data_IF_202842803211
#
_entry.id   IF_202842803211
#
_cell.length_a   1.000
_cell.length_b   1.000
_cell.length_c   1.000
_cell.angle_alpha   90.00
_cell.angle_beta   90.00
_cell.angle_gamma   90.00
#
_symmetry.space_group_name_H-M   'P 1'
#
loop_
_entity.id
_entity.type
_entity.pdbx_description
1 polymer ?
#
# COMPACT_ATOMS: atom_id res chain seq x y z
N UNK A 1 -37.09 -19.55 12.51
CA UNK A 1 -37.09 -17.90 11.82
C UNK A 1 -37.03 -18.40 10.18
N UNK A 2 -37.43 -17.38 9.54
CA UNK A 2 -37.10 -17.28 8.05
C UNK A 2 -36.26 -16.86 7.46
N UNK A 3 -36.00 -17.95 6.35
CA UNK A 3 -34.59 -17.39 5.73
C UNK A 3 -34.36 -14.98 5.63
N UNK A 4 -35.19 -14.69 5.58
CA UNK A 4 -35.79 -13.00 5.97
C UNK A 4 -35.34 -12.27 6.92
N UNK A 5 -36.13 -13.06 7.94
CA UNK A 5 -35.77 -13.05 9.33
C UNK A 5 -34.27 -13.36 9.99
N UNK A 6 -33.82 -13.83 9.41
CA UNK A 6 -32.08 -14.58 9.74
C UNK A 6 -31.55 -13.37 8.98
N UNK A 7 -31.89 -12.65 7.51
CA UNK A 7 -31.12 -11.66 6.82
C UNK A 7 -31.29 -10.20 7.74
N UNK A 8 -32.11 -10.22 7.92
CA UNK A 8 -32.67 -8.75 8.90
C UNK A 8 -31.87 -8.75 10.31
N UNK A 9 -31.92 -9.64 11.01
CA UNK A 9 -31.06 -10.13 12.30
C UNK A 9 -29.34 -9.80 12.08
N UNK A 10 -28.93 -10.70 10.61
CA UNK A 10 -27.48 -10.28 10.23
C UNK A 10 -27.12 -8.73 9.75
N UNK A 11 -27.94 -8.61 9.37
CA UNK A 11 -27.78 -7.44 8.83
C UNK A 11 -27.55 -5.88 9.51
N UNK A 12 -28.20 -6.18 10.71
CA UNK A 12 -28.71 -5.43 12.44
C UNK A 12 -27.23 -5.77 12.81
N UNK A 13 -26.94 -6.94 13.39
CA UNK A 13 -26.08 -7.48 14.16
C UNK A 13 -24.99 -7.12 13.58
N UNK A 14 -24.37 -7.30 12.22
CA UNK A 14 -22.95 -6.45 11.67
C UNK A 14 -22.77 -5.24 11.45
N UNK A 15 -24.23 -4.55 11.39
CA UNK A 15 -24.32 -2.97 11.22
C UNK A 15 -24.10 -2.69 9.71
N UNK A 16 -24.53 -3.44 8.95
CA UNK A 16 -23.99 -3.59 8.04
C UNK A 16 -24.61 -2.43 6.73
N UNK A 17 -25.69 -1.84 7.06
CA UNK A 17 -26.71 -1.01 6.56
C UNK A 17 -28.02 -0.26 7.18
N UNK A 18 -28.97 -0.19 7.17
CA UNK A 18 -29.85 0.47 7.99
C UNK A 18 -31.40 0.92 6.64
N UNK A 19 -32.91 0.73 7.18
CA UNK A 19 -33.47 1.31 6.30
C UNK A 19 -33.31 2.86 5.77
N UNK A 20 -32.89 3.49 6.46
CA UNK A 20 -32.52 4.84 5.91
C UNK A 20 -31.34 4.85 4.90
N UNK A 21 -30.41 3.89 4.68
CA UNK A 21 -29.10 3.92 3.73
C UNK A 21 -30.41 3.44 2.70
N UNK A 22 -29.32 3.98 1.38
CA UNK A 22 -30.25 3.69 -0.04
C UNK A 22 -29.10 2.77 -0.35
N UNK A 23 -28.44 1.42 -0.96
CA UNK A 23 -27.44 0.31 -1.20
C UNK A 23 -27.67 -0.02 -2.39
N UNK A 24 -26.67 -0.22 -2.96
CA UNK A 24 -26.27 -1.02 -4.21
C UNK A 24 -26.21 -2.20 -4.20
N UNK A 25 -26.92 -3.23 -5.09
CA UNK A 25 -26.85 -4.31 -4.92
C UNK A 25 -25.89 -5.03 -6.50
N UNK A 26 -25.21 -5.95 -5.99
CA UNK A 26 -24.18 -6.55 -7.44
C UNK A 26 -25.10 -7.59 -7.50
N UNK A 27 -25.60 -7.77 -9.04
CA UNK A 27 -26.46 -8.66 -9.44
C UNK A 27 -26.15 -9.35 -10.66
N UNK A 28 -25.70 -10.98 -10.28
CA UNK A 28 -24.85 -11.09 -11.56
C UNK A 28 -26.20 -12.26 -11.93
N UNK A 29 -26.96 -12.15 -11.94
CA UNK A 29 -28.65 -13.20 -12.45
C UNK A 29 -28.10 -14.66 -12.08
N UNK A 30 -27.48 -15.10 -11.71
CA UNK A 30 -27.15 -16.19 -10.67
C UNK A 30 -27.89 -16.79 -8.89
N UNK A 31 -28.52 -17.19 -8.80
CA UNK A 31 -28.87 -17.99 -7.79
C UNK A 31 -29.36 -16.79 -6.54
N UNK A 32 -27.83 -16.68 -5.73
CA UNK A 32 -27.06 -16.21 -4.86
C UNK A 32 -27.87 -14.92 -4.41
N UNK A 33 -27.23 -14.17 -6.11
CA UNK A 33 -27.66 -12.60 -6.52
C UNK A 33 -28.84 -11.99 -6.33
N UNK A 34 -29.90 -13.26 -6.98
CA UNK A 34 -31.06 -12.76 -7.04
C UNK A 34 -32.18 -13.56 -6.17
N UNK A 35 -31.62 -14.23 -5.04
CA UNK A 35 -32.34 -14.46 -3.65
C UNK A 35 -31.90 -12.83 -2.90
N UNK A 36 -30.48 -12.90 -2.77
CA UNK A 36 -30.41 -10.99 -2.23
C UNK A 36 -30.98 -10.22 -2.75
N UNK A 37 -31.50 -9.80 -4.03
CA UNK A 37 -32.44 -9.20 -4.11
C UNK A 37 -33.78 -8.93 -3.71
N UNK A 38 -34.28 -10.49 -3.66
CA UNK A 38 -35.83 -10.59 -3.03
C UNK A 38 -35.67 -10.43 -1.66
N UNK A 39 -34.88 -11.06 -0.89
CA UNK A 39 -34.70 -10.89 0.55
C UNK A 39 -34.81 -9.26 1.13
N UNK A 40 -33.72 -8.45 0.27
CA UNK A 40 -33.58 -6.93 0.74
C UNK A 40 -34.90 -6.16 0.70
N UNK A 41 -35.80 -6.59 -0.59
CA UNK A 41 -36.69 -6.30 -0.97
C UNK A 41 -38.29 -6.61 -0.19
N UNK A 42 -38.12 -7.59 0.27
CA UNK A 42 -38.99 -8.27 1.35
C UNK A 42 -38.85 -7.73 2.89
N UNK A 43 -37.34 -7.55 3.04
CA UNK A 43 -36.93 -7.29 4.36
C UNK A 43 -37.36 -5.70 4.25
N UNK A 44 -37.50 -5.06 3.26
CA UNK A 44 -38.45 -3.31 2.71
C UNK A 44 -37.01 -2.09 3.19
N UNK A 45 -36.01 -3.16 2.86
CA UNK A 45 -34.36 -1.88 1.94
C UNK A 45 -34.68 -1.02 0.65
N UNK A 46 -34.16 0.24 0.90
CA UNK A 46 -33.92 0.67 -0.58
C UNK A 46 -32.60 0.51 -1.00
N UNK A 47 -32.61 0.20 -2.30
CA UNK A 47 -31.95 -0.54 -3.16
C UNK A 47 -31.86 0.52 -4.16
N UNK A 48 -30.65 0.01 -5.16
CA UNK A 48 -30.72 -0.10 -6.78
C UNK A 48 -29.94 -1.05 -7.26
N UNK A 49 -29.72 -1.39 -8.33
CA UNK A 49 -29.28 -2.94 -8.94
C UNK A 49 -28.08 -2.19 -9.63
N UNK A 50 -27.21 -2.63 -9.69
CA UNK A 50 -25.66 -2.91 -10.81
C UNK A 50 -25.57 -3.92 -11.35
N UNK A 51 -26.01 -3.88 -12.43
CA UNK A 51 -25.05 -5.77 -13.96
C UNK A 51 -23.97 -5.27 -14.31
N UNK A 52 -22.81 -5.66 -14.45
CA UNK A 52 -21.93 -6.06 -14.83
C UNK A 52 -21.83 -7.14 -15.97
N UNK A 53 -22.29 -6.98 -17.21
CA UNK A 53 -21.84 -7.45 -18.78
C UNK A 53 -20.44 -7.56 -19.03
N UNK A 54 -19.61 -8.59 -18.49
CA UNK A 54 -18.14 -8.64 -19.01
C UNK A 54 -18.19 -9.09 -20.85
N UNK A 55 -19.30 -9.49 -21.09
CA UNK A 55 -19.34 -10.21 -23.21
C UNK A 55 -18.43 -10.87 -22.69
N UNK A 56 -17.95 -12.16 -21.81
CA UNK A 56 -17.14 -13.24 -21.74
C UNK A 56 -17.96 -14.67 -22.42
N UNK A 57 -18.96 -14.44 -22.17
CA UNK A 57 -19.42 -16.00 -22.48
C UNK A 57 -20.68 -15.70 -23.45
N UNK A 58 -20.62 -14.55 -24.54
CA UNK A 58 -21.27 -13.63 -25.66
C UNK A 58 -22.86 -13.90 -24.98
N UNK A 59 -23.86 -14.48 -25.95
CA UNK A 59 -25.59 -14.99 -25.58
C UNK A 59 -25.69 -15.16 -24.03
N UNK A 60 -24.67 -15.80 -23.04
CA UNK A 60 -24.82 -16.41 -21.61
C UNK A 60 -25.56 -15.07 -20.94
N UNK A 61 -24.08 -14.54 -20.85
CA UNK A 61 -24.09 -12.81 -20.70
C UNK A 61 -25.31 -12.10 -20.86
N UNK A 62 -25.19 -11.91 -22.17
CA UNK A 62 -26.65 -11.00 -22.60
C UNK A 62 -28.15 -11.85 -22.37
N UNK A 63 -28.29 -12.98 -21.78
CA UNK A 63 -29.29 -13.33 -21.01
C UNK A 63 -29.37 -13.55 -19.96
N UNK A 64 -28.27 -13.17 -19.09
CA UNK A 64 -28.24 -12.91 -17.85
C UNK A 64 -28.86 -11.17 -17.33
N UNK A 65 -28.02 -10.35 -18.20
CA UNK A 65 -28.43 -9.25 -18.11
C UNK A 65 -29.59 -8.98 -18.33
N UNK A 66 -30.61 -9.45 -19.48
CA UNK A 66 -32.27 -9.47 -19.36
C UNK A 66 -32.57 -9.81 -18.59
N UNK A 67 -32.67 -11.40 -17.86
CA UNK A 67 -32.90 -11.48 -16.53
C UNK A 67 -33.13 -10.92 -15.58
N UNK A 68 -31.73 -10.14 -14.96
CA UNK A 68 -31.52 -9.31 -14.17
C UNK A 68 -32.73 -7.94 -14.46
N UNK A 69 -32.19 -7.19 -15.75
CA UNK A 69 -33.18 -5.89 -16.51
C UNK A 69 -34.75 -6.30 -15.95
N UNK A 70 -35.57 -7.46 -16.34
CA UNK A 70 -36.77 -8.03 -16.28
C UNK A 70 -37.32 -7.79 -14.66
N UNK A 71 -36.65 -8.66 -13.95
CA UNK A 71 -36.74 -8.67 -12.24
C UNK A 71 -36.73 -7.21 -11.91
N UNK A 72 -35.94 -6.10 -12.06
CA UNK A 72 -35.84 -5.03 -11.54
C UNK A 72 -36.67 -4.04 -11.94
N UNK A 73 -36.98 -4.20 -13.21
CA UNK A 73 -38.30 -3.79 -13.61
C UNK A 73 -39.45 -3.65 -13.28
N UNK A 74 -39.82 -4.93 -13.01
CA UNK A 74 -41.04 -5.21 -11.89
C UNK A 74 -40.91 -4.81 -10.62
N UNK A 75 -39.99 -4.53 -9.78
CA UNK A 75 -39.79 -4.35 -8.41
C UNK A 75 -39.82 -2.52 -8.66
N UNK A 76 -39.85 -2.19 -9.66
CA UNK A 76 -39.45 -0.39 -10.19
C UNK A 76 -38.33 0.30 -9.33
N UNK A 77 -37.62 -0.62 -9.08
CA UNK A 77 -36.11 0.18 -8.49
C UNK A 77 -34.96 0.66 -9.83
N UNK A 78 -34.00 1.59 -9.14
CA UNK A 78 -33.00 1.97 -9.98
C UNK A 78 -32.28 0.77 -10.39
N UNK A 79 -31.91 0.45 -11.84
CA UNK A 79 -31.06 -0.06 -12.38
C UNK A 79 -29.65 0.41 -13.48
N UNK A 80 -28.81 0.31 -12.66
CA UNK A 80 -27.29 0.57 -13.54
C UNK A 80 -26.87 -0.56 -14.41
N UNK A 81 -26.57 -0.75 -15.48
CA UNK A 81 -25.56 -1.90 -16.22
C UNK A 81 -24.51 -1.31 -16.77
N UNK A 82 -23.31 -1.94 -17.40
CA UNK A 82 -22.43 -1.54 -17.87
C UNK A 82 -22.07 -3.09 -18.66
N UNK A 83 -21.25 -2.39 -19.91
CA UNK A 83 -20.70 -3.25 -20.72
C UNK A 83 -19.24 -3.42 -20.76
N UNK A 84 -18.15 -3.95 -20.34
CA UNK A 84 -16.99 -4.53 -19.89
C UNK A 84 -16.50 -4.95 -20.87
N UNK A 85 -15.11 -4.16 -22.30
CA UNK A 85 -13.68 -4.46 -22.98
C UNK A 85 -12.82 -5.23 -22.06
N UNK A 86 -13.03 -6.90 -21.30
CA UNK A 86 -12.73 -7.49 -20.89
C UNK A 86 -11.20 -8.06 -21.27
N UNK A 87 -11.46 -8.42 -22.88
CA UNK A 87 -10.58 -8.63 -23.18
C UNK A 87 -9.20 -7.69 -23.86
N UNK A 88 -9.80 -6.26 -24.27
CA UNK A 88 -9.09 -5.09 -24.39
C UNK A 88 -7.92 -5.15 -23.15
N UNK A 89 -8.88 -4.78 -21.77
CA UNK A 89 -7.90 -4.48 -20.93
C UNK A 89 -7.01 -6.03 -20.55
N UNK A 90 -7.10 -6.58 -20.49
CA UNK A 90 -6.45 -7.94 -20.73
C UNK A 90 -5.05 -7.90 -21.43
N UNK A 91 -5.54 -7.52 -22.43
CA UNK A 91 -4.54 -7.32 -23.53
C UNK A 91 -3.44 -5.87 -23.35
N UNK A 92 -4.13 -4.70 -22.42
CA UNK A 92 -3.11 -3.61 -22.19
C UNK A 92 -2.18 -4.20 -21.19
N UNK A 93 -3.09 -4.86 -20.04
CA UNK A 93 -2.15 -4.81 -18.51
C UNK A 93 -1.29 -6.19 -18.27
N UNK A 94 -1.85 -7.57 -19.15
CA UNK A 94 -1.13 -8.38 -18.58
C UNK A 94 -1.35 -9.49 -17.73
N UNK A 95 -2.81 -8.79 -17.00
CA UNK A 95 -3.19 -9.37 -15.93
C UNK A 95 -4.19 -10.54 -16.39
N UNK A 96 -4.51 -11.12 -15.17
CA UNK A 96 -5.72 -12.47 -15.52
C UNK A 96 -6.80 -12.27 -15.72
N UNK A 97 -7.68 -12.42 -16.33
CA UNK A 97 -9.07 -12.71 -17.02
C UNK A 97 -10.07 -12.03 -15.69
N UNK A 98 -9.93 -12.89 -14.62
CA UNK A 98 -10.56 -12.60 -13.46
C UNK A 98 -10.14 -11.35 -12.78
N UNK A 99 -8.64 -10.90 -12.21
CA UNK A 99 -8.29 -9.95 -11.86
C UNK A 99 -8.84 -8.71 -12.47
N UNK A 100 -9.00 -8.76 -14.16
CA UNK A 100 -9.45 -7.25 -14.50
C UNK A 100 -10.43 -7.14 -14.33
N UNK A 101 -11.30 -8.18 -14.62
CA UNK A 101 -12.76 -8.36 -14.23
C UNK A 101 -13.56 -7.72 -12.92
N UNK A 102 -12.51 -7.95 -11.55
CA UNK A 102 -12.57 -7.78 -10.46
C UNK A 102 -12.33 -6.28 -10.34
N UNK A 103 -10.81 -5.98 -10.89
CA UNK A 103 -10.51 -4.41 -10.71
C UNK A 103 -12.43 -3.53 -11.35
N UNK A 104 -12.17 -3.92 -12.63
CA UNK A 104 -13.84 -3.45 -13.27
C UNK A 104 -14.52 -3.14 -12.72
N UNK A 105 -15.00 -4.17 -11.85
CA UNK A 105 -16.43 -4.01 -11.30
C UNK A 105 -16.51 -3.26 -10.10
N UNK A 106 -15.34 -3.99 -9.38
CA UNK A 106 -14.70 -2.37 -8.15
C UNK A 106 -15.26 -1.20 -8.37
N UNK A 107 -13.92 -0.25 -9.10
CA UNK A 107 -14.03 0.83 -10.07
C UNK A 107 -15.65 1.11 -9.81
N UNK A 108 -16.33 0.22 -10.88
CA UNK A 108 -17.64 0.72 -11.42
C UNK A 108 -18.46 1.26 -10.19
N UNK A 109 -18.24 0.17 -9.61
CA UNK A 109 -19.70 -0.04 -8.17
C UNK A 109 -19.11 1.54 -7.35
N UNK A 110 -17.53 1.75 -7.14
CA UNK A 110 -17.47 3.12 -6.50
C UNK A 110 -17.84 4.17 -7.29
N UNK A 111 -17.88 4.55 -8.33
CA UNK A 111 -18.03 5.55 -9.35
C UNK A 111 -19.77 5.42 -8.73
N UNK A 112 -20.19 4.56 -9.15
CA UNK A 112 -22.02 4.67 -9.05
C UNK A 112 -22.45 4.93 -7.51
N UNK A 113 -21.36 4.57 -6.69
CA UNK A 113 -22.00 4.92 -5.35
C UNK A 113 -21.49 6.08 -4.93
N UNK A 114 -19.98 6.96 -5.77
CA UNK A 114 -20.26 8.46 -5.51
C UNK A 114 -21.35 9.17 -6.40
N UNK A 115 -21.68 8.61 -7.34
CA UNK A 115 -22.22 9.49 -8.57
C UNK A 115 -23.95 9.65 -7.46
N UNK A 116 -24.44 8.88 -6.99
CA UNK A 116 -26.05 8.87 -6.58
C UNK A 116 -25.89 8.72 -5.12
N UNK A 117 -25.21 8.63 -4.18
CA UNK A 117 -25.48 8.71 -2.96
C UNK A 117 -25.24 7.33 -2.31
N UNK A 118 -25.14 6.29 -2.45
CA UNK A 118 -25.26 4.54 -2.27
C UNK A 118 -24.19 4.57 -0.91
N UNK A 119 -24.51 3.99 0.25
CA UNK A 119 -23.92 3.92 1.33
C UNK A 119 -22.99 2.57 0.89
N UNK A 120 -23.27 1.81 0.35
CA UNK A 120 -22.78 0.37 0.62
C UNK A 120 -22.99 -0.26 -0.72
N UNK A 121 -22.40 -1.04 -1.42
CA UNK A 121 -21.75 -2.29 -2.14
C UNK A 121 -22.35 -3.40 -1.96
N UNK A 122 -23.46 -4.06 -2.12
CA UNK A 122 -24.01 -5.31 -1.54
C UNK A 122 -23.81 -6.72 -2.69
N UNK A 123 -22.80 -7.36 -1.72
CA UNK A 123 -22.35 -9.25 -2.77
C UNK A 123 -22.71 -10.15 -2.12
N UNK A 124 -23.70 -11.12 -2.91
CA UNK A 124 -24.05 -12.29 -2.47
C UNK A 124 -23.34 -13.19 -2.10
N UNK A 125 -22.08 -13.42 -1.06
CA UNK A 125 -20.98 -14.04 -0.78
C UNK A 125 -21.78 -14.87 0.18
N UNK A 126 -21.55 -16.19 0.76
CA UNK A 126 -22.63 -17.02 1.50
C UNK A 126 -21.50 -18.10 2.22
N UNK A 127 -21.79 -18.88 3.13
CA UNK A 127 -21.07 -19.18 4.17
C UNK A 127 -20.05 -20.40 3.73
N UNK A 128 -20.81 -21.05 2.69
CA UNK A 128 -20.13 -21.43 1.74
C UNK A 128 -18.59 -21.19 1.21
N UNK A 129 -19.09 -19.96 0.60
CA UNK A 129 -17.52 -19.31 -0.28
C UNK A 129 -16.66 -18.75 0.36
N UNK A 130 -16.86 -18.98 2.15
CA UNK A 130 -16.15 -18.34 3.04
C UNK A 130 -15.08 -19.77 3.61
N UNK A 131 -15.67 -20.50 3.28
CA UNK A 131 -15.48 -21.69 3.92
C UNK A 131 -14.73 -22.46 2.36
N UNK A 132 -14.80 -22.11 1.58
CA UNK A 132 -13.88 -22.19 0.19
C UNK A 132 -12.80 -21.54 0.40
N UNK A 133 -13.03 -20.12 0.48
CA UNK A 133 -11.95 -18.98 1.15
C UNK A 133 -10.84 -19.71 1.93
N UNK A 134 -11.61 -19.74 3.11
CA UNK A 134 -10.47 -20.38 4.22
C UNK A 134 -9.79 -21.54 3.35
N UNK A 135 -9.89 -22.06 2.87
CA UNK A 135 -8.84 -23.44 2.78
C UNK A 135 -7.96 -23.19 1.76
N UNK A 136 -8.96 -22.26 0.43
CA UNK A 136 -7.61 -21.67 -0.49
C UNK A 136 -6.91 -21.20 0.46
N UNK A 137 -7.03 -20.09 1.28
CA UNK A 137 -6.35 -19.22 2.03
C UNK A 137 -4.89 -20.31 2.66
N UNK A 138 -5.63 -21.60 3.58
CA UNK A 138 -5.12 -22.32 3.94
C UNK A 138 -3.72 -22.89 3.57
N UNK A 139 -3.96 -23.19 2.28
CA UNK A 139 -3.64 -23.64 1.08
C UNK A 139 -2.10 -23.03 0.57
N UNK A 140 -2.49 -21.72 0.42
CA UNK A 140 -1.68 -20.95 -0.25
C UNK A 140 -0.31 -19.74 1.29
N UNK A 141 -0.76 -20.73 2.35
CA UNK A 141 -0.01 -20.20 3.68
C UNK A 141 -0.70 -18.79 3.93
N UNK A 142 -1.02 -18.94 5.05
CA UNK A 142 -1.92 -16.77 5.27
C UNK A 142 -2.34 -17.33 7.08
N UNK A 143 -1.69 -15.79 7.81
CA UNK A 143 -1.98 -15.75 8.88
C UNK A 143 -3.64 -16.11 9.47
N UNK A 144 -3.91 -15.42 10.60
CA UNK A 144 -5.11 -15.53 11.37
C UNK A 144 -6.26 -15.12 10.21
N UNK A 145 -5.85 -13.63 9.83
CA UNK A 145 -6.91 -12.62 8.93
C UNK A 145 -7.22 -13.48 7.93
N UNK A 146 -6.43 -14.50 7.14
CA UNK A 146 -7.01 -14.90 5.82
C UNK A 146 -7.34 -15.92 6.24
N UNK A 147 -7.47 -16.55 7.38
CA UNK A 147 -8.28 -17.90 7.97
C UNK A 147 -9.77 -17.63 8.64
N UNK A 148 -9.51 -16.50 8.93
CA UNK A 148 -11.32 -15.78 9.47
C UNK A 148 -11.99 -15.87 8.11
N UNK A 149 -11.95 -16.49 6.58
CA UNK A 149 -12.44 -16.06 5.80
C UNK A 149 -13.00 -15.13 5.01
N UNK A 150 -14.09 -14.65 4.11
CA UNK A 150 -14.82 -13.67 4.06
C UNK A 150 -15.49 -12.84 5.00
N UNK A 151 -14.75 -11.65 5.14
CA UNK A 151 -15.48 -10.47 6.13
C UNK A 151 -16.68 -10.13 5.70
N UNK A 152 -17.94 -10.31 6.49
CA UNK A 152 -18.93 -8.99 6.33
C UNK A 152 -18.89 -8.01 5.57
N UNK A 153 -18.02 -6.82 5.93
CA UNK A 153 -17.74 -5.66 5.70
C UNK A 153 -15.77 -5.37 5.64
N UNK A 154 -16.03 -4.65 4.15
CA UNK A 154 -14.47 -4.74 3.47
C UNK A 154 -15.03 -3.00 2.98
N UNK A 155 -14.28 -2.37 3.85
CA UNK A 155 -14.68 -0.35 3.48
C UNK A 155 -16.36 -0.32 2.71
N UNK A 156 -16.47 -0.16 1.72
CA UNK A 156 -18.12 0.02 1.32
C UNK A 156 -18.34 -1.23 1.09
N UNK A 157 -18.17 -2.73 0.49
CA UNK A 157 -18.76 -3.61 0.19
C UNK A 157 -18.93 -4.72 1.74
N UNK A 158 -20.40 -4.60 1.61
CA UNK A 158 -21.01 -5.62 2.55
C UNK A 158 -21.69 -7.10 2.07
N UNK A 159 -21.71 -8.25 3.00
CA UNK A 159 -22.07 -9.70 2.27
C UNK A 159 -23.02 -9.86 3.55
N UNK A 160 -23.79 -9.15 3.14
CA UNK A 160 -25.08 -9.90 4.35
C UNK A 160 -25.52 -11.58 4.41
N UNK A 161 -25.28 -12.37 2.97
CA UNK A 161 -25.60 -13.47 3.30
C UNK A 161 -24.85 -14.57 3.54
N UNK A 162 -23.78 -14.20 4.58
CA UNK A 162 -22.55 -14.87 5.31
C UNK A 162 -22.92 -15.71 6.10
N UNK A 163 -24.38 -15.65 6.48
CA UNK A 163 -25.17 -16.25 7.75
C UNK A 163 -25.44 -18.10 6.84
N UNK A 164 -25.86 -17.56 5.67
CA UNK A 164 -26.71 -18.58 4.90
C UNK A 164 -25.83 -19.20 3.88
N UNK A 165 -25.99 -20.66 4.09
CA UNK A 165 -25.73 -21.92 3.25
C UNK A 165 -26.20 -21.69 1.72
N UNK A 166 -25.88 -22.42 0.94
CA UNK A 166 -25.96 -22.40 -0.16
C UNK A 166 -27.54 -23.34 -0.73
N UNK A 167 -27.87 -24.71 0.23
CA UNK A 167 -28.60 -25.16 0.28
C UNK A 167 -29.73 -24.47 0.64
N UNK A 168 -29.24 -23.26 2.05
CA UNK A 168 -30.89 -22.68 2.39
C UNK A 168 -31.22 -21.62 1.00
N UNK A 169 -30.08 -20.84 0.23
CA UNK A 169 -30.63 -19.81 -0.55
C UNK A 169 -31.19 -20.78 -1.81
N UNK A 170 -30.80 -22.18 -2.35
CA UNK A 170 -31.40 -22.86 -3.22
C UNK A 170 -33.14 -22.68 -3.09
N UNK A 171 -33.04 -23.36 -2.18
CA UNK A 171 -34.39 -23.60 -1.11
C UNK A 171 -35.48 -22.37 -0.74
N UNK A 172 -35.17 -21.36 -0.72
CA UNK A 172 -35.44 -20.04 -0.48
C UNK A 172 -35.97 -19.94 -1.95
N UNK A 173 -35.12 -19.75 -3.48
CA UNK A 173 -35.61 -19.77 -4.91
C UNK A 173 -36.76 -20.15 -5.16
N UNK A 174 -36.25 -21.49 -4.67
CA UNK A 174 -37.25 -22.50 -5.58
C UNK A 174 -38.90 -22.08 -4.51
N UNK A 175 -39.10 -22.04 -3.20
CA UNK A 175 -40.06 -21.85 -2.14
C UNK A 175 -41.13 -20.69 -2.98
N UNK A 176 -40.01 -19.39 -3.20
CA UNK A 176 -40.59 -18.35 -3.85
C UNK A 176 -40.25 -18.14 -5.08
N UNK A 177 -40.09 -19.59 -5.76
CA UNK A 177 -39.93 -19.02 -7.26
C UNK A 177 -39.53 -18.07 -7.97
N UNK A 178 -38.05 -17.43 -7.25
CA UNK A 178 -37.19 -16.87 -8.07
C UNK A 178 -36.50 -17.33 -9.19
N UNK A 179 -36.68 -16.80 -10.55
CA UNK A 179 -35.80 -16.66 -11.39
C UNK A 179 -34.56 -16.78 -11.27
N UNK A 180 -33.57 -17.25 -11.89
CA UNK A 180 -32.08 -17.27 -11.54
C UNK A 180 -31.91 -17.95 -13.13
N UNK A 181 -30.36 -17.88 -13.62
CA UNK A 181 -29.68 -18.51 -14.58
C UNK A 181 -28.41 -19.41 -14.16
N UNK A 182 -28.12 -20.48 -14.57
CA UNK A 182 -26.97 -21.50 -13.83
C UNK A 182 -25.80 -21.19 -14.76
N UNK A 183 -24.92 -20.61 -13.92
CA UNK A 183 -23.65 -20.28 -14.72
C UNK A 183 -22.64 -21.83 -15.37
N UNK A 184 -22.23 -21.67 -16.71
CA UNK A 184 -22.04 -23.00 -16.96
C UNK A 184 -20.25 -22.55 -16.85
N UNK A 185 -20.03 -21.24 -16.55
CA UNK A 185 -18.43 -21.21 -16.38
C UNK A 185 -17.81 -21.71 -15.14
N UNK A 186 -19.02 -22.05 -14.24
CA UNK A 186 -18.30 -22.60 -12.88
C UNK A 186 -17.77 -24.24 -12.85
N UNK A 187 -17.67 -24.78 -14.31
CA UNK A 187 -17.04 -25.63 -14.48
C UNK A 187 -15.36 -25.46 -14.94
N UNK A 188 -14.85 -24.40 -15.15
CA UNK A 188 -13.43 -24.37 -15.92
C UNK A 188 -12.36 -23.10 -15.38
N UNK A 189 -12.91 -22.21 -14.71
CA UNK A 189 -11.99 -20.95 -14.40
C UNK A 189 -11.06 -20.99 -12.86
N UNK A 190 -11.49 -22.00 -12.02
CA UNK A 190 -10.67 -22.58 -10.65
C UNK A 190 -10.33 -23.56 -10.31
N UNK A 191 -9.87 -24.40 -11.00
CA UNK A 191 -9.59 -25.75 -10.79
C UNK A 191 -9.12 -26.20 -9.09
N UNK A 192 -8.60 -25.15 -7.93
CA UNK A 192 -8.76 -25.31 -6.77
C UNK A 192 -9.81 -25.07 -6.08
N UNK A 193 -10.64 -23.59 -6.28
CA UNK A 193 -12.00 -23.72 -5.63
C UNK A 193 -12.82 -24.76 -5.75
N UNK A 194 -12.83 -25.11 -7.21
CA UNK A 194 -14.15 -25.97 -7.70
C UNK A 194 -13.22 -27.66 -6.93
N UNK A 195 -11.99 -28.08 -7.16
CA UNK A 195 -11.81 -28.94 -5.79
C UNK A 195 -12.09 -28.85 -4.48
N UNK A 196 -11.83 -28.06 -4.31
CA UNK A 196 -12.29 -27.84 -2.72
C UNK A 196 -13.75 -28.01 -2.82
N UNK A 197 -14.50 -26.94 -3.40
CA UNK A 197 -15.97 -27.08 -3.64
C UNK A 197 -16.69 -28.74 -3.67
N UNK A 198 -16.28 -29.51 -4.44
CA UNK A 198 -16.76 -30.42 -5.04
C UNK A 198 -15.80 -32.29 -4.45
N UNK A 199 -14.33 -31.64 -3.93
CA UNK A 199 -13.87 -32.73 -3.37
C UNK A 199 -13.83 -32.65 -1.76
N UNK A 200 -13.13 -31.56 -1.03
CA UNK A 200 -12.94 -31.27 0.54
C UNK A 200 -14.13 -31.18 1.31
N UNK A 201 -14.84 -29.52 0.50
CA UNK A 201 -16.17 -29.82 1.57
C UNK A 201 -16.96 -30.30 1.90
N UNK A 202 -17.51 -31.70 0.85
CA UNK A 202 -18.31 -32.93 0.88
C UNK A 202 -17.78 -33.63 1.80
N UNK A 203 -16.10 -34.23 1.43
CA UNK A 203 -15.84 -34.92 2.58
C UNK A 203 -15.56 -34.75 3.77
N UNK A 204 -15.30 -33.54 4.23
CA UNK A 204 -15.91 -33.00 5.46
C UNK A 204 -16.90 -32.92 6.16
N UNK A 205 -17.78 -33.09 5.44
CA UNK A 205 -19.32 -32.59 5.84
C UNK A 205 -19.63 -34.12 5.85
N UNK A 206 -19.28 -35.24 5.08
CA UNK A 206 -19.53 -36.07 5.44
C UNK A 206 -18.71 -36.96 6.87
N UNK A 207 -17.92 -36.28 7.38
CA UNK A 207 -17.06 -37.04 8.41
C UNK A 207 -18.08 -36.31 10.14
N UNK A 208 -18.32 -35.23 9.73
CA UNK A 208 -19.32 -34.58 10.61
C UNK A 208 -20.56 -33.89 9.86
N UNK A 209 -21.33 -33.87 10.21
CA UNK A 209 -23.09 -33.36 9.65
C UNK A 209 -23.12 -31.80 10.28
N UNK A 210 -22.43 -31.30 11.19
CA UNK A 210 -22.22 -30.23 12.17
C UNK A 210 -20.96 -29.48 11.88
N UNK A 211 -20.45 -29.75 10.46
CA UNK A 211 -19.02 -29.01 10.28
C UNK A 211 -19.24 -27.43 9.52
N UNK A 212 -20.71 -26.93 9.18
CA UNK A 212 -20.56 -26.05 8.01
C UNK A 212 -20.90 -25.08 9.74
N UNK A 213 -21.10 -25.44 10.57
CA UNK A 213 -21.58 -24.57 11.73
C UNK A 213 -20.33 -24.25 12.91
N UNK A 214 -19.57 -25.32 12.49
CA UNK A 214 -18.52 -25.33 13.05
C UNK A 214 -17.34 -24.38 12.53
N UNK A 215 -17.11 -24.55 11.25
CA UNK A 215 -16.46 -23.97 10.52
C UNK A 215 -16.91 -22.20 10.51
N UNK A 216 -18.25 -22.08 10.56
CA UNK A 216 -18.54 -20.87 10.75
C UNK A 216 -18.02 -19.74 11.94
N UNK A 217 -18.56 -20.85 13.47
CA UNK A 217 -17.94 -20.22 14.90
C UNK A 217 -16.33 -20.23 14.73
N UNK A 218 -15.43 -21.50 13.99
CA UNK A 218 -14.11 -20.85 13.97
C UNK A 218 -13.64 -19.84 13.16
N UNK A 219 -14.23 -19.26 12.27
CA UNK A 219 -13.75 -18.28 11.37
C UNK A 219 -14.28 -17.14 12.21
N UNK A 220 -15.48 -16.88 12.16
CA UNK A 220 -15.85 -16.15 13.64
C UNK A 220 -14.97 -15.92 15.13
N UNK A 221 -14.35 -17.00 15.34
CA UNK A 221 -13.14 -16.44 16.69
C UNK A 221 -12.08 -16.33 16.04
N UNK A 222 -11.60 -16.34 14.71
CA UNK A 222 -10.10 -15.85 14.17
C UNK A 222 -10.54 -14.59 13.69
N UNK A 223 -11.85 -14.05 13.40
CA UNK A 223 -11.89 -12.94 13.08
C UNK A 223 -12.13 -11.97 14.44
N UNK A 224 -11.97 -12.56 15.24
CA UNK A 224 -12.65 -11.55 16.59
C UNK A 224 -11.20 -11.71 16.87
N UNK A 225 -10.63 -12.66 16.61
CA UNK A 225 -8.69 -12.49 17.67
C UNK A 225 -8.00 -11.76 16.62
N UNK A 226 -8.49 -11.50 15.31
CA UNK A 226 -8.08 -10.79 13.92
C UNK A 226 -8.02 -8.99 14.91
N UNK A 227 -9.08 -9.14 15.08
CA UNK A 227 -9.58 -7.62 15.42
C UNK A 227 -9.20 -7.06 16.84
N UNK A 228 -8.88 -8.23 17.51
CA UNK A 228 -8.25 -8.13 19.04
C UNK A 228 -6.29 -7.19 18.21
N UNK A 229 -5.93 -7.99 17.80
CA UNK A 229 -4.47 -7.52 17.25
C UNK A 229 -4.33 -6.42 16.15
N UNK A 230 -5.50 -5.95 15.61
CA UNK A 230 -5.80 -4.78 14.92
C UNK A 230 -5.84 -3.87 15.91
N UNK A 231 -6.43 -3.93 16.66
CA UNK A 231 -6.73 -2.68 17.74
C UNK A 231 -5.14 -2.76 19.02
N UNK A 232 -4.89 -3.86 18.99
CA UNK A 232 -3.55 -3.76 19.68
C UNK A 232 -2.52 -3.63 19.11
N UNK A 233 -1.95 -3.49 17.72
CA UNK A 233 -1.15 -2.91 16.84
C UNK A 233 -1.56 -1.79 16.79
N UNK A 234 -2.27 -0.96 16.45
CA UNK A 234 -2.87 0.20 16.35
C UNK A 234 -2.17 1.08 17.59
N UNK A 235 -2.09 0.31 18.99
CA UNK A 235 -1.57 1.01 20.07
C UNK A 235 -0.26 0.95 19.65
N UNK A 236 0.17 0.02 19.82
CA UNK A 236 1.97 -0.44 19.53
C UNK A 236 2.05 0.31 18.70
N UNK A 237 1.83 0.74 17.54
CA UNK A 237 2.07 1.93 16.16
C UNK A 237 2.64 3.00 16.92
N UNK A 238 1.65 3.37 17.66
CA UNK A 238 1.81 4.85 17.99
C UNK A 238 2.76 5.57 18.84
N UNK A 239 3.44 3.95 19.80
CA UNK A 239 4.16 3.96 20.58
C UNK A 239 5.55 4.10 20.32
N UNK A 240 5.85 2.93 18.63
CA UNK A 240 7.27 2.62 18.42
C UNK A 240 7.56 3.42 16.87
N UNK A 241 6.27 4.28 16.48
CA UNK A 241 6.23 4.97 15.09
C UNK A 241 7.07 6.36 15.19
N UNK A 242 7.91 6.93 14.30
CA UNK A 242 8.08 8.26 14.55
C UNK A 242 8.48 8.71 13.08
N UNK A 243 8.14 9.22 12.49
CA UNK A 243 8.08 9.96 11.40
C UNK A 243 8.93 11.44 11.60
N UNK A 244 10.30 11.75 10.48
CA UNK A 244 10.51 12.89 10.37
C UNK A 244 11.44 12.82 9.26
N UNK A 245 10.84 13.72 8.23
CA UNK A 245 10.67 14.20 6.65
C UNK A 245 10.50 13.04 5.73
N UNK A 246 9.57 11.95 6.13
CA UNK A 246 9.47 10.76 5.49
C UNK A 246 10.02 9.59 5.53
N UNK A 247 10.92 9.97 6.84
CA UNK A 247 11.98 8.48 7.00
C UNK A 247 11.00 8.15 8.50
N UNK A 248 10.21 7.11 8.57
CA UNK A 248 9.64 6.44 9.32
C UNK A 248 10.23 5.86 9.82
N UNK A 249 10.89 5.77 11.65
CA UNK A 249 11.48 5.07 12.59
C UNK A 249 10.81 4.18 12.87
N UNK A 250 10.92 2.69 13.23
CA UNK A 250 10.13 1.82 14.12
C UNK A 250 11.47 1.48 15.12
N UNK A 251 11.06 2.36 16.24
CA UNK A 251 11.93 2.05 17.54
C UNK A 251 11.41 0.31 18.09
N UNK A 252 12.50 -0.47 17.84
CA UNK A 252 12.28 -1.67 18.46
C UNK A 252 12.57 -2.21 19.62
N UNK A 253 13.57 -1.42 20.07
CA UNK A 253 13.64 -1.01 21.73
C UNK A 253 12.57 -0.75 22.57
N UNK A 254 11.94 0.17 22.10
CA UNK A 254 10.71 0.21 22.90
C UNK A 254 9.25 -0.55 22.54
N UNK A 255 9.58 -1.55 21.94
CA UNK A 255 8.48 -2.84 21.39
C UNK A 255 8.35 -3.85 23.28
N UNK A 256 7.49 -3.78 23.69
CA UNK A 256 6.98 -4.35 25.08
C UNK A 256 8.10 -6.08 24.82
N UNK A 257 8.61 -6.57 26.04
CA UNK A 257 9.46 -7.19 25.93
C UNK A 257 8.53 -8.95 26.40
N UNK A 258 7.45 -8.32 26.59
CA UNK A 258 6.40 -9.73 26.63
C UNK A 258 5.68 -10.17 25.04
N UNK A 259 5.93 -9.24 24.20
CA UNK A 259 5.44 -9.30 23.15
C UNK A 259 6.29 -10.14 22.09
N UNK A 260 5.94 -11.02 21.13
CA UNK A 260 6.59 -11.57 20.17
C UNK A 260 7.26 -10.48 19.37
N UNK A 261 7.98 -9.84 19.52
CA UNK A 261 8.77 -8.52 18.59
C UNK A 261 8.43 -8.90 17.15
N UNK A 262 9.06 -10.13 16.65
CA UNK A 262 9.24 -10.27 15.14
C UNK A 262 7.56 -10.43 14.74
N UNK A 263 6.99 -10.71 15.26
CA UNK A 263 5.23 -10.56 14.71
C UNK A 263 5.20 -8.94 15.13
N UNK A 264 5.48 -8.18 15.93
CA UNK A 264 4.77 -6.69 15.99
C UNK A 264 6.09 -6.08 14.76
N UNK A 265 7.15 -6.70 14.46
CA UNK A 265 8.01 -5.52 13.39
C UNK A 265 7.16 -6.42 12.16
N UNK A 266 6.90 -7.37 11.43
CA UNK A 266 5.79 -8.19 10.53
C UNK A 266 4.62 -7.25 10.42
N UNK A 267 3.90 -7.12 11.18
CA UNK A 267 2.57 -6.65 11.07
C UNK A 267 2.86 -5.00 10.47
N UNK A 268 3.98 -4.45 11.39
CA UNK A 268 4.10 -2.88 10.93
C UNK A 268 4.79 -3.26 9.28
N UNK A 269 5.62 -4.07 9.08
CA UNK A 269 6.45 -3.55 7.87
C UNK A 269 5.50 -3.97 6.45
N UNK A 270 4.74 -5.09 6.90
CA UNK A 270 4.11 -5.95 6.47
C UNK A 270 3.04 -4.73 5.44
N UNK A 271 2.14 -4.87 6.61
CA UNK A 271 0.91 -4.02 6.70
C UNK A 271 0.86 -2.32 5.95
N UNK A 272 2.01 -1.47 6.82
CA UNK A 272 2.34 -0.21 6.39
C UNK A 272 2.91 0.15 5.14
N UNK A 273 4.13 -0.93 5.22
CA UNK A 273 5.27 -0.56 3.77
C UNK A 273 5.48 -1.62 2.86
N UNK A 274 4.10 -2.94 2.96
CA UNK A 274 4.18 -3.80 1.68
C UNK A 274 5.42 -4.89 1.89
N UNK A 275 6.23 -4.65 2.83
CA UNK A 275 6.98 -5.70 2.83
C UNK A 275 6.54 -7.05 3.18
N UNK A 276 7.31 -7.89 1.86
CA UNK A 276 7.26 -9.64 1.92
C UNK A 276 7.56 -10.24 2.78
N UNK A 277 7.21 -11.03 3.37
CA UNK A 277 6.92 -11.75 5.03
C UNK A 277 9.20 -12.43 4.93
N UNK A 278 9.25 -13.00 3.51
CA UNK A 278 10.84 -13.33 3.52
C UNK A 278 11.74 -12.19 3.75
N UNK A 279 11.81 -10.89 3.27
CA UNK A 279 12.23 -10.16 3.42
C UNK A 279 12.20 -9.39 5.14
N UNK A 280 11.18 -9.65 6.04
CA UNK A 280 11.16 -9.02 6.92
C UNK A 280 11.56 -10.36 8.16
N UNK A 281 11.68 -11.25 7.28
CA UNK A 281 12.57 -12.23 8.58
C UNK A 281 14.20 -11.80 8.19
N UNK A 282 14.01 -11.38 6.86
CA UNK A 282 16.13 -11.25 6.95
C UNK A 282 16.14 -9.93 7.86
N UNK A 283 15.16 -9.05 7.67
CA UNK A 283 15.29 -7.79 8.75
C UNK A 283 15.17 -8.26 10.01
N UNK A 284 14.40 -8.99 10.31
CA UNK A 284 14.52 -9.56 11.89
C UNK A 284 16.07 -10.30 12.27
N UNK A 285 16.33 -11.30 11.46
CA UNK A 285 17.98 -11.82 11.38
C UNK A 285 18.88 -10.83 11.14
N UNK A 286 19.17 -9.38 10.72
CA UNK A 286 19.92 -8.57 10.37
C UNK A 286 19.69 -7.97 11.63
N UNK A 287 18.50 -7.61 12.15
CA UNK A 287 18.91 -6.79 13.60
C UNK A 287 18.79 -7.63 14.94
N UNK A 288 18.90 -9.02 14.98
CA UNK A 288 19.77 -10.28 15.91
C UNK A 288 20.82 -10.03 15.82
N UNK A 289 21.48 -10.21 15.16
CA UNK A 289 22.89 -9.84 14.20
C UNK A 289 23.71 -8.82 14.68
N UNK A 290 23.31 -7.27 14.91
CA UNK A 290 23.66 -6.35 14.74
C UNK A 290 24.27 -5.51 13.36
N UNK A 291 23.54 -6.02 12.43
CA UNK A 291 24.12 -5.84 11.32
C UNK A 291 23.29 -4.12 10.78
N UNK A 292 23.65 -3.50 11.36
CA UNK A 292 23.51 -1.77 11.72
C UNK A 292 24.31 -1.41 10.41
N UNK A 293 23.61 -0.65 9.58
CA UNK A 293 23.18 0.20 7.48
C UNK A 293 22.95 -1.26 6.99
N UNK A 294 22.54 -2.52 7.16
CA UNK A 294 22.26 -3.57 6.20
C UNK A 294 20.81 -2.92 5.33
N UNK A 295 20.53 -2.99 4.11
CA UNK A 295 19.09 -2.47 3.45
C UNK A 295 19.02 -3.68 2.87
N UNK A 296 17.42 -3.40 2.42
CA UNK A 296 15.94 -4.32 2.45
C UNK A 296 15.02 -3.44 1.88
N UNK A 297 14.39 -4.13 1.03
CA UNK A 297 13.76 -3.52 -0.53
C UNK A 297 12.07 -4.18 -0.81
N UNK A 298 10.96 -3.11 -0.46
CA UNK A 298 10.11 -3.43 -1.00
C UNK A 298 9.65 -2.51 -2.27
N UNK A 299 8.61 -2.61 -2.91
CA UNK A 299 8.48 -1.98 -4.45
C UNK A 299 9.12 -0.69 -4.61
N UNK A 300 8.18 0.30 -3.24
CA UNK A 300 8.69 1.61 -3.15
C UNK A 300 9.02 2.08 -1.85
N UNK A 301 9.56 1.25 -1.14
CA UNK A 301 9.96 1.42 0.23
C UNK A 301 11.44 0.70 0.49
N UNK A 302 12.38 1.51 0.95
CA UNK A 302 13.35 1.27 1.23
C UNK A 302 13.88 0.38 3.16
N UNK A 303 13.87 -0.62 3.93
CA UNK A 303 14.18 -0.22 5.27
C UNK A 303 15.87 -0.57 5.28
N UNK A 304 16.26 0.21 5.85
CA UNK A 304 17.37 0.08 7.02
C UNK A 304 17.84 -0.37 8.10
N UNK A 305 18.57 -1.41 8.74
CA UNK A 305 18.71 -1.79 10.34
C UNK A 305 19.87 -0.78 10.92
N UNK A 306 19.38 -0.07 11.96
CA UNK A 306 20.23 0.94 12.73
C UNK A 306 19.77 0.90 13.97
N UNK A 307 21.04 -0.49 14.44
CA UNK A 307 21.21 -0.49 16.39
C UNK A 307 19.57 -1.22 16.16
N UNK A 308 19.01 -0.02 17.59
CA UNK A 308 17.91 -0.99 17.84
C UNK A 308 16.31 -0.27 17.03
N UNK A 309 16.77 0.18 15.82
CA UNK A 309 15.73 0.47 15.02
C UNK A 309 15.46 0.30 14.06
N UNK A 310 14.55 0.01 12.60
CA UNK A 310 14.26 -0.02 11.30
C UNK A 310 14.15 1.26 10.72
N UNK A 311 14.55 1.97 10.05
CA UNK A 311 14.23 2.90 9.37
C UNK A 311 13.68 2.98 7.95
N UNK A 312 12.40 3.15 7.41
CA UNK A 312 11.49 2.75 6.14
C UNK A 312 11.81 4.22 5.67
N UNK A 313 11.86 4.32 4.22
CA UNK A 313 11.63 5.56 3.53
C UNK A 313 11.27 4.94 2.20
N UNK A 314 10.80 6.07 1.28
CA UNK A 314 10.61 5.77 0.26
C UNK A 314 12.06 5.87 -1.24
N UNK A 315 11.79 4.85 -1.97
CA UNK A 315 13.42 4.45 -2.57
C UNK A 315 13.31 5.75 -3.26
N UNK A 316 14.12 6.47 -3.81
CA UNK A 316 14.41 7.98 -4.02
C UNK A 316 14.25 7.43 -5.74
N UNK A 317 13.16 8.24 -6.36
CA UNK A 317 13.09 7.89 -8.30
C UNK A 317 14.14 9.18 -8.36
N UNK A 318 15.56 8.63 -8.69
CA UNK A 318 16.71 9.35 -9.17
C UNK A 318 17.06 10.66 -8.30
N UNK A 319 18.22 9.96 -7.56
CA UNK A 319 19.12 11.18 -6.98
C UNK A 319 19.93 11.99 -7.62
N UNK A 320 19.88 11.55 -8.84
CA UNK A 320 20.66 12.20 -9.88
C UNK A 320 20.07 13.69 -10.27
N UNK A 321 19.85 14.46 -9.70
CA UNK A 321 19.38 15.94 -10.04
C UNK A 321 20.61 16.30 -9.92
N UNK A 322 21.46 16.89 -10.98
CA UNK A 322 22.49 18.07 -10.89
C UNK A 322 21.81 19.37 -11.49
N UNK A 323 22.63 20.39 -11.01
CA UNK A 323 22.54 21.62 -11.80
C UNK A 323 24.10 22.01 -11.82
N UNK A 324 24.22 22.58 -13.17
CA UNK A 324 25.50 23.60 -13.70
C UNK A 324 25.54 24.82 -13.38
N UNK A 325 26.18 25.30 -12.92
CA UNK A 325 26.27 26.97 -12.51
C UNK A 325 27.44 27.41 -13.28
N UNK A 326 27.05 28.31 -14.09
CA UNK A 326 27.84 29.07 -15.26
C UNK A 326 28.24 30.07 -14.46
N UNK A 327 29.56 30.92 -14.63
CA UNK A 327 30.39 31.66 -14.51
C UNK A 327 29.68 33.24 -13.99
N UNK A 328 28.56 33.78 -14.98
CA UNK A 328 27.99 34.71 -14.59
C UNK A 328 26.38 34.36 -14.07
N UNK A 329 26.13 33.58 -13.34
CA UNK A 329 24.80 32.72 -12.44
C UNK A 329 25.61 33.51 -11.21
N UNK A 330 24.54 34.45 -10.83
CA UNK A 330 24.30 34.64 -9.13
C UNK A 330 24.01 34.21 -8.28
N UNK A 331 23.07 32.92 -8.79
CA UNK A 331 22.04 32.02 -7.74
C UNK A 331 21.53 30.97 -8.07
N UNK A 332 21.59 29.92 -8.15
CA UNK A 332 21.32 28.60 -8.07
C UNK A 332 20.30 27.85 -7.39
N UNK A 333 19.16 27.10 -7.39
CA UNK A 333 18.11 26.29 -6.55
C UNK A 333 18.15 25.10 -6.60
N UNK A 334 18.49 23.85 -5.57
CA UNK A 334 18.26 22.68 -5.69
C UNK A 334 17.71 21.75 -4.46
N UNK A 335 16.42 21.28 -4.47
CA UNK A 335 15.80 20.65 -3.62
C UNK A 335 15.05 22.05 -2.18
N UNK A 336 14.74 22.89 -2.62
CA UNK A 336 14.67 23.54 -2.25
C UNK A 336 15.85 24.97 -1.19
N UNK A 337 17.12 24.88 -1.46
CA UNK A 337 18.14 24.99 -0.88
C UNK A 337 18.65 25.88 -1.70
N UNK A 338 19.07 27.27 -1.87
CA UNK A 338 19.05 28.43 -2.55
C UNK A 338 20.49 28.65 -2.33
N UNK A 339 21.35 28.56 -3.37
CA UNK A 339 22.83 28.61 -3.17
C UNK A 339 22.98 30.19 -4.00
N UNK A 340 23.75 31.31 -3.70
CA UNK A 340 24.36 32.47 -3.91
C UNK A 340 25.86 32.36 -4.23
N UNK A 341 26.27 32.58 -5.43
CA UNK A 341 27.43 33.30 -5.53
C UNK A 341 28.20 34.33 -5.90
N UNK A 342 29.10 34.95 -5.24
CA UNK A 342 30.02 36.15 -5.36
C UNK A 342 31.46 35.97 -5.81
N UNK A 343 31.75 36.89 -6.33
CA UNK A 343 33.00 36.96 -6.48
C UNK A 343 34.06 38.23 -5.98
N UNK A 344 34.40 38.29 -5.24
CA UNK A 344 35.28 39.03 -4.07
C UNK A 344 36.76 39.84 -4.40
N UNK A 345 36.75 40.51 -4.15
CA UNK A 345 38.40 41.13 -3.77
C UNK A 345 39.18 40.63 -2.48
N UNK A 346 40.22 39.95 -2.61
CA UNK A 346 40.46 39.18 -1.09
C UNK A 346 40.60 40.33 -0.25
N UNK A 347 41.05 41.44 -0.92
CA UNK A 347 40.85 43.17 -0.01
C UNK A 347 39.80 43.28 0.79
N UNK A 348 38.16 42.89 0.17
CA UNK A 348 36.95 43.51 0.81
C UNK A 348 36.49 41.88 2.19
N UNK A 349 37.30 41.06 1.95
CA UNK A 349 37.07 39.93 2.69
C UNK A 349 37.44 40.04 3.89
N UNK A 350 36.22 40.45 4.92
CA UNK A 350 36.65 40.76 6.74
C UNK A 350 37.32 39.69 7.50
N UNK A 351 36.52 38.72 7.21
CA UNK A 351 36.64 37.13 7.74
C UNK A 351 36.53 36.38 7.24
N UNK A 352 37.80 35.05 7.09
CA UNK A 352 37.82 33.80 6.24
C UNK A 352 36.66 32.49 7.37
N UNK A 353 36.45 33.09 8.56
CA UNK A 353 35.60 32.52 9.04
C UNK A 353 33.99 32.99 9.56
N UNK A 354 32.72 32.69 8.21
CA UNK A 354 31.58 33.23 7.93
C UNK A 354 30.90 32.10 8.35
N UNK A 355 31.19 30.80 8.91
CA UNK A 355 30.01 30.23 9.39
C UNK A 355 30.19 28.37 8.33
N UNK A 356 29.20 27.82 9.07
CA UNK A 356 29.36 26.49 7.98
C UNK A 356 28.34 26.94 6.43
N UNK A 357 27.38 27.73 6.56
CA UNK A 357 26.61 28.26 5.51
C UNK A 357 26.95 28.82 4.30
N UNK A 358 28.71 29.12 5.00
CA UNK A 358 29.50 30.00 3.78
C UNK A 358 30.40 29.27 3.31
N UNK A 359 30.80 29.21 2.12
CA UNK A 359 32.12 28.53 1.90
C UNK A 359 32.90 30.14 0.94
N UNK A 360 34.10 30.17 1.55
CA UNK A 360 35.48 31.05 0.75
C UNK A 360 36.32 30.14 -0.21
N UNK A 361 36.26 29.74 -1.27
CA UNK A 361 37.13 29.14 -2.26
C UNK A 361 38.23 29.86 -2.65
N UNK A 362 39.16 29.48 -3.25
CA UNK A 362 40.06 30.68 -4.19
C UNK A 362 39.22 30.75 -5.55
N UNK A 363 39.18 31.52 -5.76
CA UNK A 363 38.31 31.98 -7.31
C UNK A 363 39.68 31.77 -8.65
N UNK A 364 40.83 31.52 -8.78
CA UNK A 364 41.69 31.39 -9.44
C UNK A 364 41.63 29.92 -9.66
N UNK A 365 41.25 29.18 -9.00
CA UNK A 365 41.36 27.68 -8.30
C UNK A 365 40.09 26.72 -8.78
N UNK A 366 38.87 27.31 -9.14
CA UNK A 366 37.94 27.19 -9.41
C UNK A 366 37.27 27.04 -10.89
N UNK A 367 37.09 25.96 -11.58
CA UNK A 367 36.76 25.89 -12.93
C UNK A 367 35.36 25.98 -13.16
N UNK A 368 34.44 26.86 -14.16
CA UNK A 368 33.37 26.54 -14.34
C UNK A 368 33.03 25.85 -15.36
N UNK A 369 32.02 25.47 -15.71
CA UNK A 369 30.79 25.46 -14.85
C UNK A 369 30.37 24.72 -13.57
N UNK A 370 30.02 25.28 -12.43
CA UNK A 370 29.85 24.62 -11.42
C UNK A 370 28.98 23.56 -11.19
N UNK A 371 29.54 22.32 -10.61
CA UNK A 371 27.72 21.69 -10.36
C UNK A 371 27.69 21.30 -8.92
N UNK A 372 26.16 21.48 -8.81
CA UNK A 372 25.37 20.86 -7.60
C UNK A 372 24.90 19.99 -7.48
N UNK A 373 25.20 18.81 -6.76
CA UNK A 373 24.41 17.72 -6.81
C UNK A 373 24.21 16.80 -5.27
N UNK A 374 23.32 16.30 -5.28
CA UNK A 374 23.50 15.23 -3.62
C UNK A 374 24.95 14.03 -3.50
N UNK A 375 25.09 14.30 -2.93
CA UNK A 375 26.93 13.29 -2.83
C UNK A 375 25.97 12.11 -2.88
N UNK A 376 27.74 11.05 -3.68
CA UNK A 376 27.05 10.14 -4.03
C UNK A 376 28.51 8.86 -3.85
N UNK A 377 27.85 7.49 -3.45
CA UNK A 377 28.89 6.67 -3.29
C UNK A 377 30.55 6.38 -3.80
N UNK A 378 31.35 6.39 -2.99
CA UNK A 378 32.83 6.76 -3.82
C UNK A 378 32.91 8.27 -4.03
N UNK A 379 32.34 9.63 -3.38
CA UNK A 379 33.25 10.87 -3.52
C UNK A 379 34.07 10.57 -2.48
N UNK A 380 35.02 11.90 -2.72
CA UNK A 380 35.80 11.92 -1.65
C UNK A 380 36.44 13.13 -2.02
N UNK A 381 37.23 13.81 -0.70
CA UNK A 381 37.24 15.22 -0.98
C UNK A 381 38.83 15.38 0.30
N UNK A 382 39.92 16.28 -0.20
CA UNK A 382 40.96 16.85 0.78
C UNK A 382 40.04 17.64 1.87
N UNK A 383 39.96 16.77 2.84
CA UNK A 383 39.03 18.26 4.16
C UNK A 383 40.21 19.22 4.31
N UNK A 384 39.65 20.66 4.68
CA UNK A 384 40.63 21.53 4.76
C UNK A 384 41.65 21.31 6.02
N UNK A 385 43.15 22.04 6.42
CA UNK A 385 44.05 21.30 7.06
C UNK A 385 44.11 19.79 7.50
N UNK A 386 43.90 19.13 6.09
CA UNK A 386 44.23 18.11 6.19
C UNK A 386 44.75 17.27 4.77
N UNK A 387 46.04 16.49 4.80
CA UNK A 387 46.53 16.82 3.43
C UNK A 387 46.28 15.00 2.45
N UNK A 388 45.71 14.32 3.56
CA UNK A 388 44.98 12.90 2.60
C UNK A 388 43.73 13.15 2.24
N UNK A 389 43.70 12.76 1.26
CA UNK A 389 41.93 12.43 0.56
C UNK A 389 41.16 12.04 1.38
N UNK A 390 39.68 11.70 1.70
CA UNK A 390 38.74 11.10 2.90
C UNK A 390 37.56 11.30 2.20
N UNK A 391 36.82 9.75 2.19
CA UNK A 391 35.68 9.60 1.67
C UNK A 391 34.55 10.37 2.13
N UNK A 392 33.70 11.07 1.80
CA UNK A 392 32.70 11.58 2.17
C UNK A 392 31.83 11.06 3.01
N UNK A 393 31.68 9.60 3.07
CA UNK A 393 30.73 8.71 3.93
C UNK A 393 31.30 8.73 4.85
N UNK A 394 32.97 8.65 5.09
CA UNK A 394 33.35 8.59 6.40
C UNK A 394 33.04 9.85 7.14
N UNK A 395 33.25 10.76 6.39
CA UNK A 395 33.53 12.75 7.10
C UNK A 395 31.96 12.28 7.61
N UNK A 396 31.09 11.76 7.01
CA UNK A 396 29.02 12.35 7.39
C UNK A 396 28.72 11.27 8.51
N UNK A 397 29.55 10.13 8.46
CA UNK A 397 29.65 8.92 10.03
C UNK A 397 30.67 9.57 10.97
N UNK A 398 31.79 10.41 11.03
CA UNK A 398 32.62 10.51 11.98
C UNK A 398 31.66 11.96 12.34
N UNK A 399 31.24 12.78 11.90
CA UNK A 399 29.94 13.47 12.47
C UNK A 399 28.54 13.40 12.89
N UNK A 400 28.73 12.03 13.27
CA UNK A 400 27.29 11.11 12.99
C UNK A 400 26.51 11.81 12.96
N UNK A 401 26.19 12.43 11.55
CA UNK A 401 25.01 12.59 10.40
C UNK A 401 24.07 11.45 10.49
N UNK A 402 22.42 12.11 10.72
CA UNK A 402 21.38 11.11 10.45
C UNK A 402 21.45 10.70 9.20
N UNK A 403 20.83 9.55 8.91
CA UNK A 403 20.47 8.96 7.61
C UNK A 403 19.66 9.87 6.95
N UNK A 404 18.89 10.62 7.40
CA UNK A 404 18.05 11.62 6.72
C UNK A 404 18.94 13.11 6.61
N UNK A 405 19.51 13.58 7.05
CA UNK A 405 20.50 14.59 7.02
C UNK A 405 21.51 14.05 5.60
N UNK A 406 21.93 12.56 5.58
CA UNK A 406 23.04 12.01 4.87
C UNK A 406 22.08 12.02 3.02
N UNK A 407 20.55 12.20 3.23
CA UNK A 407 19.96 11.79 1.97
C UNK A 407 19.94 12.99 1.69
N UNK A 408 19.99 14.38 2.22
CA UNK A 408 19.61 15.74 1.85
C UNK A 408 21.06 16.42 1.77
N UNK A 409 22.18 15.83 1.95
CA UNK A 409 23.56 16.21 1.78
C UNK A 409 24.26 16.78 0.55
N UNK A 410 24.18 17.79 0.09
CA UNK A 410 24.65 18.54 -1.12
C UNK A 410 26.46 18.57 -0.75
N UNK A 411 26.97 18.53 -2.67
CA UNK A 411 28.61 18.86 -2.52
C UNK A 411 27.86 19.92 -3.83
N UNK A 412 29.05 20.84 -3.54
CA UNK A 412 29.96 21.62 -4.97
C UNK A 412 30.72 21.13 -5.51
N UNK A 413 30.96 20.92 -6.76
CA UNK A 413 31.54 20.63 -7.33
C UNK A 413 32.42 21.51 -8.86
N UNK A 414 33.52 21.12 -8.88
CA UNK A 414 34.43 22.37 -10.02
C UNK A 414 35.36 21.44 -10.53
N UNK A 415 34.98 21.00 -11.91
CA UNK A 415 35.36 20.18 -13.02
C UNK A 415 36.06 18.33 -12.76
N UNK A 416 34.65 17.84 -11.73
CA UNK A 416 34.30 16.67 -11.25
C UNK A 416 34.94 16.99 -9.52
N UNK A 417 35.72 17.45 -9.19
CA UNK A 417 36.35 17.68 -7.76
C UNK A 417 35.64 18.21 -6.78
N UNK A 418 35.27 17.48 -5.53
CA UNK A 418 34.21 18.31 -4.57
C UNK A 418 35.43 19.09 -3.92
N UNK A 419 34.59 20.81 -4.01
CA UNK A 419 35.45 21.64 -3.74
C UNK A 419 34.72 22.15 -2.01
N UNK A 420 33.34 21.86 -2.08
CA UNK A 420 32.77 21.55 -0.87
C UNK A 420 31.64 20.58 -0.06
N UNK A 421 31.84 20.05 0.64
CA UNK A 421 30.80 19.40 1.29
C UNK A 421 30.06 20.05 2.14
N UNK A 422 28.71 20.84 1.16
CA UNK A 422 27.86 21.97 1.90
C UNK A 422 27.15 22.08 3.23
N UNK A 423 27.25 23.20 3.66
CA UNK A 423 27.07 23.12 5.47
C UNK A 423 27.97 22.67 5.97
N UNK A 424 29.32 22.36 5.75
CA UNK A 424 30.19 21.54 6.63
C UNK A 424 31.61 21.90 6.50
N UNK A 425 32.15 21.73 5.76
CA UNK A 425 33.96 21.62 5.31
C UNK A 425 34.00 22.23 3.52
N UNK A 426 35.03 22.48 3.44
CA UNK A 426 35.80 22.90 2.07
C UNK A 426 36.88 22.31 1.84
N UNK A 427 36.77 21.73 0.37
CA UNK A 427 38.34 20.91 0.16
C UNK A 427 39.45 21.76 0.24
N UNK A 428 40.38 21.50 0.59
CA UNK A 428 42.02 22.17 1.20
C UNK A 428 42.86 22.57 -0.23
N UNK A 429 42.21 22.15 -1.50
CA UNK A 429 43.00 22.15 -2.61
C UNK A 429 42.29 23.71 -3.45
N UNK A 430 40.93 24.26 -2.82
CA UNK A 430 40.43 25.10 -3.33
C UNK A 430 40.43 26.04 -2.24
N UNK A 431 40.72 26.12 -1.07
CA UNK A 431 40.94 26.92 0.28
C UNK A 431 41.59 28.10 -0.13
N UNK A 432 41.09 29.81 0.85
CA UNK A 432 41.68 31.01 0.62
C UNK A 432 43.07 31.02 1.28
N UNK A 433 44.07 31.45 -0.19
CA UNK A 433 45.79 31.08 0.94
C UNK A 433 46.19 32.29 0.69
N UNK A 434 47.59 32.71 1.14
CA UNK A 434 48.69 34.34 1.37
C UNK A 434 48.18 35.20 0.24
N UNK A 435 48.24 33.86 -1.21
CA UNK A 435 48.83 34.57 -2.26
C UNK A 435 46.81 34.29 -3.39
N UNK A 436 46.02 34.16 -2.18
CA UNK A 436 44.42 34.65 -3.39
C UNK A 436 44.45 36.15 -3.36
N UNK A 437 44.24 36.04 -4.96
CA UNK A 437 43.22 37.77 -4.83
C UNK A 437 42.37 37.84 -5.15
N UNK A 438 41.60 36.83 -5.64
CA UNK A 438 39.83 36.71 -5.65
C UNK A 438 39.36 35.83 -5.16
N UNK A 439 38.43 36.13 -4.33
CA UNK A 439 37.56 35.14 -3.45
C UNK A 439 35.93 34.58 -3.78
N UNK A 440 35.53 33.89 -4.54
CA UNK A 440 34.23 33.02 -4.45
C UNK A 440 33.43 32.41 -3.85
N UNK A 441 32.62 33.58 -2.92
CA UNK A 441 31.97 33.39 -1.78
C UNK A 441 30.82 32.25 -2.40
N UNK A 442 30.42 31.24 -1.71
CA UNK A 442 28.62 30.73 -2.25
C UNK A 442 28.54 30.63 -0.59
N UNK A 443 27.55 30.95 -0.75
CA UNK A 443 26.28 30.50 0.81
C UNK A 443 24.91 30.44 0.52
N UNK A 444 24.02 29.42 0.95
CA UNK A 444 23.26 28.73 1.19
C UNK A 444 21.78 29.60 1.83
N UNK A 445 21.14 29.31 1.60
CA UNK A 445 19.52 29.67 2.52
C UNK A 445 18.67 28.50 2.22
N UNK A 446 18.00 28.25 3.47
CA UNK A 446 17.23 27.07 3.13
C UNK A 446 15.46 27.58 3.53
#
# INVERSE_FOLDING_TARGET
MSLVEKFRSYVAHEGLFTHDDTILLAVSGGVDSMVLMSLAREAGYRFAVAHCNFRLRGEESDGDELLVEREVRKMGVPYHVTHFDTYGEVASTGDSIEMVARRLRYAWFDELCDANGYSAVVIAHHIDDSIETHFINMLRGTGARGLAGIASRNGRVVRPLLFATREEIETYATQNNIPFRVDSSNMSMNHLRNRVRHEVVPMLKGLNPHFTTIMQRNMTHLGQAQSFIDASMAIIKRAVLSDDRGVVRIDVAAIDASLPRNFVIYEILSSEFGFRREVVTDICVALDNGATGRRFFAVDRMAVVDRDAILVMPIAEDDDVEIRVDNDAVSATLGGVKFSFEVLAMADVTTLNQGADVALLDADRVTFPLTIRRWREGDAMVPFGMAGRKKISDMLIDAKVSLVEKREQYLLLSDGDVTWLVGRRIDNRYAVRKDTLRVLRVSISR
#
